data_IF_400607130474
#
_entry.id   IF_400607130474
#
_cell.length_a   1.000
_cell.length_b   1.000
_cell.length_c   1.000
_cell.angle_alpha   90.00
_cell.angle_beta   90.00
_cell.angle_gamma   90.00
#
_symmetry.space_group_name_H-M   'P 1'
#
loop_
_entity.id
_entity.type
_entity.pdbx_description
1 polymer ?
#
# COMPACT_ATOMS: atom_id res chain seq x y z
N UNK A 1 6.76 3.23 -11.96
CA UNK A 1 5.60 1.78 -11.30
C UNK A 1 4.77 1.56 -12.70
N UNK A 2 4.08 0.18 -12.76
CA UNK A 2 3.39 -0.39 -13.68
C UNK A 2 2.26 -0.87 -13.76
N UNK A 3 0.80 -0.72 -14.46
CA UNK A 3 -0.24 -1.22 -13.90
C UNK A 3 -0.75 -2.56 -14.82
N UNK A 4 0.90 -3.34 -15.49
CA UNK A 4 0.31 -4.24 -16.46
C UNK A 4 0.87 -5.50 -15.13
N UNK A 5 0.29 -5.42 -14.16
CA UNK A 5 0.22 -6.83 -12.71
C UNK A 5 -1.15 -6.20 -11.93
N UNK A 6 -2.32 -6.55 -12.77
CA UNK A 6 -3.82 -6.21 -11.79
C UNK A 6 -3.27 -7.07 -10.67
N UNK A 7 -3.94 -6.57 -9.35
CA UNK A 7 -3.57 -6.72 -7.61
C UNK A 7 -1.90 -6.43 -7.12
N UNK A 8 -1.12 -6.54 -8.26
CA UNK A 8 -0.05 -6.24 -7.61
C UNK A 8 0.37 -4.80 -7.83
N UNK A 9 1.81 -4.60 -7.19
CA UNK A 9 2.39 -3.06 -6.92
C UNK A 9 3.43 -2.91 -8.07
N UNK A 10 4.42 -4.34 -8.67
CA UNK A 10 4.99 -4.23 -9.59
C UNK A 10 4.99 -5.87 -9.97
N UNK A 11 6.23 -6.29 -11.00
CA UNK A 11 6.54 -7.57 -11.11
C UNK A 11 6.99 -8.42 -9.82
N UNK A 12 7.95 -7.60 -9.30
CA UNK A 12 8.21 -8.42 -8.21
C UNK A 12 7.60 -8.95 -7.61
N UNK A 13 6.47 -7.86 -7.11
CA UNK A 13 5.10 -8.48 -6.30
C UNK A 13 4.98 -9.97 -6.55
N UNK A 14 4.70 -10.44 -8.24
CA UNK A 14 4.13 -11.92 -8.16
C UNK A 14 5.06 -12.76 -8.03
N UNK A 15 6.20 -12.12 -7.19
CA UNK A 15 7.53 -13.66 -7.41
C UNK A 15 6.78 -14.66 -5.99
N UNK A 16 6.73 -13.57 -5.34
CA UNK A 16 6.11 -14.79 -3.87
C UNK A 16 5.11 -13.78 -2.81
N UNK A 17 4.56 -14.32 -2.08
CA UNK A 17 3.58 -13.78 -1.53
C UNK A 17 4.29 -12.86 0.14
N UNK A 18 5.58 -13.28 0.64
CA UNK A 18 6.59 -12.09 1.09
C UNK A 18 6.69 -11.21 0.64
N UNK A 19 7.37 -11.03 -0.96
CA UNK A 19 7.35 -9.85 -1.25
C UNK A 19 6.50 -9.01 -1.78
N UNK A 20 5.17 -9.74 -2.08
CA UNK A 20 3.69 -8.96 -2.33
C UNK A 20 3.33 -7.64 -0.68
N UNK A 21 3.63 -8.92 0.17
CA UNK A 21 3.79 -8.16 1.59
C UNK A 21 4.87 -7.20 1.88
N UNK A 22 5.75 -7.22 1.04
CA UNK A 22 6.98 -6.40 1.98
C UNK A 22 7.26 -5.20 0.39
N UNK A 23 6.39 -5.27 -0.50
CA UNK A 23 6.14 -4.20 -1.63
C UNK A 23 5.05 -3.40 -1.53
N UNK A 24 4.01 -3.85 -0.54
CA UNK A 24 2.98 -3.45 -0.23
C UNK A 24 3.02 -2.61 1.43
N UNK A 25 3.98 -3.05 1.93
CA UNK A 25 4.46 -2.85 3.18
C UNK A 25 4.74 -0.77 3.11
N UNK A 26 6.26 -1.23 1.80
CA UNK A 26 7.34 -0.09 1.82
C UNK A 26 6.54 0.65 0.43
N UNK A 27 5.58 0.58 0.15
CA UNK A 27 4.51 1.59 -0.85
C UNK A 27 3.90 2.11 0.09
N UNK A 28 2.98 1.69 0.83
CA UNK A 28 2.39 2.34 1.85
C UNK A 28 3.22 3.20 2.87
N UNK A 29 4.07 3.26 3.43
CA UNK A 29 4.85 4.23 4.28
C UNK A 29 5.14 4.90 3.11
N UNK A 30 6.18 4.59 2.24
CA UNK A 30 7.13 5.58 1.52
C UNK A 30 6.42 6.62 0.29
N UNK A 31 5.15 5.87 -0.36
CA UNK A 31 4.30 6.36 -1.39
C UNK A 31 2.65 5.96 -1.16
N UNK A 32 2.05 6.68 -0.24
CA UNK A 32 1.36 6.61 0.70
C UNK A 32 -0.01 7.02 -0.60
N UNK A 33 0.66 8.42 -1.25
CA UNK A 33 -0.53 9.12 -2.13
C UNK A 33 -0.58 8.06 -3.27
N UNK A 34 0.35 7.31 -3.92
CA UNK A 34 0.23 6.43 -4.75
C UNK A 34 -0.89 5.43 -4.77
N UNK A 35 -0.31 4.86 -3.26
CA UNK A 35 -1.04 3.91 -3.27
C UNK A 35 -2.27 3.96 -3.10
N UNK A 36 -3.14 5.45 -2.28
CA UNK A 36 -4.03 5.57 -2.43
C UNK A 36 -5.14 5.71 -4.01
N UNK A 37 -4.20 6.21 -4.84
CA UNK A 37 -4.56 6.30 -6.60
C UNK A 37 -4.62 4.71 -7.02
N UNK A 38 -4.02 3.88 -6.74
CA UNK A 38 -4.11 2.94 -7.37
C UNK A 38 -5.21 2.02 -6.57
N UNK A 39 -5.58 1.74 -5.52
CA UNK A 39 -6.60 1.51 -5.09
C UNK A 39 -7.38 1.82 -5.63
N UNK A 40 -7.80 3.21 -5.86
CA UNK A 40 -9.23 3.65 -6.38
C UNK A 40 -9.76 3.07 -7.47
N UNK A 41 -8.64 2.13 -8.34
CA UNK A 41 -8.61 1.37 -10.00
C UNK A 41 -8.50 -0.30 -9.71
N UNK A 42 -8.21 -0.10 -8.43
CA UNK A 42 -7.99 -2.20 -8.19
C UNK A 42 -8.61 -2.53 -6.96
N UNK A 43 -9.36 -2.80 -6.87
CA UNK A 43 -10.13 -3.56 -5.54
C UNK A 43 -9.41 -4.53 -4.74
N UNK A 44 -8.16 -5.03 -5.57
CA UNK A 44 -7.43 -6.51 -4.98
C UNK A 44 -6.32 -5.59 -4.25
N UNK A 45 -5.76 -4.62 -4.74
CA UNK A 45 -5.29 -3.53 -4.12
C UNK A 45 -5.71 -3.10 -3.26
N UNK A 46 -6.94 -2.31 -3.19
CA UNK A 46 -7.30 -2.11 -2.05
C UNK A 46 -7.50 -2.48 -0.72
N UNK A 47 -7.76 -4.00 -1.24
CA UNK A 47 -8.31 -4.93 -0.33
C UNK A 47 -6.58 -5.37 0.85
N UNK A 48 -5.20 -5.51 -0.14
CA UNK A 48 -4.57 -5.70 0.03
C UNK A 48 -4.05 -4.92 1.35
N UNK A 49 -4.16 -3.27 0.68
CA UNK A 49 -3.98 -2.47 1.66
C UNK A 49 -4.29 -1.84 3.14
N UNK A 50 -5.76 -2.01 3.09
CA UNK A 50 -6.67 -2.19 3.96
C UNK A 50 -6.51 -3.44 5.11
N UNK A 51 -6.11 -4.92 4.62
CA UNK A 51 -5.68 -5.81 5.68
C UNK A 51 -4.56 -5.50 6.10
N UNK A 52 -2.73 -4.94 5.24
CA UNK A 52 -2.03 -4.48 5.70
C UNK A 52 -2.10 -3.35 6.76
N UNK A 53 -2.48 -2.37 6.54
CA UNK A 53 -2.75 -0.89 7.82
C UNK A 53 -3.60 -1.64 9.03
N UNK A 54 -4.79 -2.24 8.88
CA UNK A 54 -5.41 -3.53 9.84
C UNK A 54 -4.29 -3.96 11.04
N UNK A 55 -3.24 -4.63 9.89
CA UNK A 55 -2.05 -5.70 10.39
C UNK A 55 -0.91 -4.40 11.39
N UNK A 56 -0.87 -3.89 10.58
CA UNK A 56 0.64 -2.43 11.36
C UNK A 56 -0.18 -2.38 12.46
N UNK A 57 -1.62 -1.62 12.69
CA UNK A 57 -2.17 -1.16 13.88
C UNK A 57 -2.07 -1.93 14.59
N UNK A 58 -1.69 -3.28 15.01
CA UNK A 58 -2.05 -4.07 15.64
C UNK A 58 -0.60 -4.28 16.30
N UNK A 59 0.10 -3.89 15.82
CA UNK A 59 1.69 -3.84 16.29
C UNK A 59 2.34 -2.41 16.98
N UNK A 60 1.65 -1.35 16.18
CA UNK A 60 1.92 0.05 16.46
C UNK A 60 0.89 0.88 16.31
N UNK A 61 0.04 0.95 17.60
CA UNK A 61 -1.70 1.77 17.49
C UNK A 61 -1.46 3.52 16.66
N UNK A 62 -0.63 3.88 16.91
CA UNK A 62 0.05 5.01 16.53
C UNK A 62 -0.13 4.83 14.90
N UNK A 63 -0.20 4.15 13.99
CA UNK A 63 -0.58 3.88 12.55
C UNK A 63 -1.82 3.56 12.72
N UNK A 64 -3.02 4.54 13.00
CA UNK A 64 -4.66 4.18 13.31
C UNK A 64 -4.61 5.68 11.68
N UNK A 65 -6.11 5.44 11.77
CA UNK A 65 -7.18 5.62 10.11
C UNK A 65 -6.43 7.29 10.10
N UNK A 66 -5.91 8.05 10.86
CA UNK A 66 -5.84 9.49 10.95
C UNK A 66 -4.46 9.02 10.57
N UNK A 67 -3.63 8.63 11.04
CA UNK A 67 -2.01 8.92 10.52
C UNK A 67 -1.93 8.11 8.77
N UNK A 68 -2.60 7.37 8.90
CA UNK A 68 -2.86 6.79 7.02
C UNK A 68 -3.72 8.20 6.06
N UNK A 69 -4.70 9.04 6.78
CA UNK A 69 -5.11 10.10 5.93
C UNK A 69 -4.44 11.22 6.13
N UNK A 70 -3.37 11.80 6.92
CA UNK A 70 -2.16 12.63 6.89
C UNK A 70 -1.28 11.91 5.99
N UNK A 71 -0.89 10.45 5.51
CA UNK A 71 0.46 10.12 5.02
C UNK A 71 -0.40 10.39 3.39
N UNK A 72 -1.24 9.67 2.79
CA UNK A 72 -2.11 9.74 1.61
C UNK A 72 -2.14 11.48 0.89
N UNK A 73 -2.26 12.38 1.86
CA UNK A 73 -1.91 13.84 1.70
C UNK A 73 -0.21 14.17 1.56
N UNK A 74 0.34 13.69 1.58
CA UNK A 74 1.84 13.59 1.09
C UNK A 74 2.31 13.95 0.24
N UNK A 75 2.45 13.93 -1.04
CA UNK A 75 2.96 14.29 -2.13
C UNK A 75 4.20 13.99 -2.43
N UNK A 76 5.18 12.57 -2.71
CA UNK A 76 6.08 12.65 -2.45
C UNK A 76 7.12 12.71 -4.00
N UNK A 77 7.63 13.49 -4.71
CA UNK A 77 7.88 13.54 -6.24
C UNK A 77 9.09 12.05 -6.15
N UNK A 78 8.60 11.41 -7.30
CA UNK A 78 9.34 9.92 -7.89
C UNK A 78 10.89 10.03 -8.00
#
# INVERSE_FOLDING_TARGET
MTTNYPGFLNHYSTTAVEEDKAEVFAHLVVNAEYCRQRAAKDKVLSAKFDRMKLSLNKWCSALDTSFWQRAEMVRRDP
#
